data_IF_424976551527
#
_entry.id   IF_424976551527
#
_cell.length_a   1.000
_cell.length_b   1.000
_cell.length_c   1.000
_cell.angle_alpha   90.00
_cell.angle_beta   90.00
_cell.angle_gamma   90.00
#
_symmetry.space_group_name_H-M   'P 1'
#
loop_
_entity.id
_entity.type
_entity.pdbx_description
1 polymer ?
#
# COMPACT_ATOMS: atom_id res chain seq x y z
N UNK A 1 -18.24 -19.40 6.32
CA UNK A 1 -17.21 -19.01 5.96
C UNK A 1 -16.66 -17.83 6.59
N UNK A 2 -15.70 -17.67 7.80
CA UNK A 2 -15.11 -16.17 8.40
C UNK A 2 -15.66 -15.48 7.40
N UNK A 3 -15.75 -14.06 7.82
CA UNK A 3 -15.05 -13.10 7.16
C UNK A 3 -14.00 -12.71 7.05
N UNK A 4 -13.20 -12.88 7.78
CA UNK A 4 -11.58 -12.58 7.28
C UNK A 4 -10.75 -13.93 7.01
N UNK A 5 -10.20 -13.33 6.29
CA UNK A 5 -9.37 -14.79 5.62
C UNK A 5 -8.03 -14.31 5.18
N UNK A 6 -6.91 -15.03 6.13
CA UNK A 6 -5.13 -15.32 6.12
C UNK A 6 -4.70 -15.97 5.39
N UNK A 7 -4.14 -15.28 4.14
CA UNK A 7 -3.79 -15.99 3.41
C UNK A 7 -1.87 -16.01 3.89
N UNK A 8 -1.38 -17.57 4.16
CA UNK A 8 -0.03 -17.69 4.19
C UNK A 8 0.67 -18.65 3.21
N UNK A 9 1.55 -17.58 2.56
CA UNK A 9 2.46 -18.32 1.17
C UNK A 9 2.71 -17.27 0.49
N UNK A 10 3.57 -17.68 -0.76
CA UNK A 10 4.36 -16.59 -1.55
C UNK A 10 2.55 -16.85 -2.58
N UNK A 11 3.13 -15.75 -3.20
CA UNK A 11 2.14 -15.40 -4.45
C UNK A 11 2.53 -15.79 -5.71
N UNK A 12 3.34 -16.81 -5.71
CA UNK A 12 3.73 -17.56 -7.35
C UNK A 12 5.19 -18.71 -6.74
N UNK A 13 5.39 -19.27 -7.95
CA UNK A 13 6.61 -20.31 -7.58
C UNK A 13 7.85 -19.31 -7.79
N UNK A 14 9.05 -20.09 -6.67
CA UNK A 14 10.42 -19.53 -7.09
C UNK A 14 11.19 -20.24 -7.88
N UNK A 15 11.09 -21.75 -7.99
CA UNK A 15 11.43 -23.02 -7.89
C UNK A 15 10.34 -23.84 -9.40
N UNK A 16 10.48 -24.21 -10.09
CA UNK A 16 9.92 -24.86 -11.34
C UNK A 16 8.79 -26.07 -10.74
N UNK A 17 9.46 -26.69 -9.39
CA UNK A 17 8.35 -27.46 -8.58
C UNK A 17 7.44 -26.97 -7.53
N UNK A 18 7.56 -25.52 -7.52
CA UNK A 18 6.91 -25.48 -6.40
C UNK A 18 6.00 -25.74 -6.63
N UNK A 19 4.56 -26.34 -5.72
CA UNK A 19 2.90 -26.57 -5.87
C UNK A 19 2.37 -25.54 -5.44
N UNK A 20 3.10 -25.18 -4.53
CA UNK A 20 2.49 -24.40 -2.82
C UNK A 20 2.53 -22.97 -3.11
N UNK A 21 1.71 -22.55 -3.43
CA UNK A 21 1.28 -20.97 -3.52
C UNK A 21 0.76 -21.16 -3.59
N UNK A 22 -0.02 -19.34 -3.63
CA UNK A 22 -1.58 -18.39 -3.82
C UNK A 22 -1.78 -17.69 -4.34
N UNK A 23 -2.03 -17.45 -5.47
CA UNK A 23 -1.46 -16.59 -6.48
C UNK A 23 -2.48 -14.94 -5.69
N UNK A 24 -1.85 -13.84 -6.36
CA UNK A 24 -2.28 -12.33 -5.99
C UNK A 24 -3.63 -12.10 -6.46
N UNK A 25 -3.96 -13.03 -7.73
CA UNK A 25 -5.77 -13.15 -8.42
C UNK A 25 -6.42 -13.60 -7.32
N UNK A 26 -5.92 -14.43 -6.72
CA UNK A 26 -6.57 -14.87 -6.00
C UNK A 26 -7.10 -14.56 -4.75
N UNK A 27 -6.00 -13.71 -4.14
CA UNK A 27 -6.17 -12.44 -3.27
C UNK A 27 -7.33 -11.36 -3.31
N UNK A 28 -6.89 -10.87 -4.34
CA UNK A 28 -7.91 -9.83 -5.01
C UNK A 28 -9.63 -10.33 -5.20
N UNK A 29 -9.73 -11.48 -5.63
CA UNK A 29 -10.62 -12.29 -5.76
C UNK A 29 -12.01 -12.22 -4.40
N UNK A 30 -11.04 -13.12 -3.82
CA UNK A 30 -11.57 -13.08 -2.27
C UNK A 30 -11.66 -11.74 -1.60
N UNK A 31 -10.89 -11.24 -1.90
CA UNK A 31 -11.01 -9.08 -1.02
C UNK A 31 -12.05 -8.92 -1.38
N UNK A 32 -13.01 -8.96 -2.45
CA UNK A 32 -14.22 -8.49 -3.41
C UNK A 32 -15.43 -9.10 -2.23
N UNK A 33 -15.29 -10.05 -1.24
CA UNK A 33 -16.34 -10.45 -0.63
C UNK A 33 -16.06 -10.64 0.61
N UNK A 34 -14.42 -10.49 1.28
CA UNK A 34 -14.11 -11.48 2.11
C UNK A 34 -13.01 -9.92 2.68
N UNK A 35 -12.11 -10.27 4.11
CA UNK A 35 -10.98 -9.18 4.56
C UNK A 35 -10.52 -9.62 4.45
N UNK A 36 -9.00 -9.94 3.40
CA UNK A 36 -8.30 -10.82 2.57
C UNK A 36 -6.85 -10.06 3.52
N UNK A 37 -5.95 -11.13 4.39
CA UNK A 37 -4.52 -10.33 4.44
C UNK A 37 -3.54 -11.12 3.83
N UNK A 38 -2.54 -10.99 3.84
CA UNK A 38 -1.19 -11.79 3.29
C UNK A 38 0.17 -12.19 4.79
N UNK A 39 0.40 -12.92 4.38
CA UNK A 39 1.60 -13.00 5.31
C UNK A 39 2.80 -14.00 4.31
N UNK A 40 3.88 -13.47 4.05
CA UNK A 40 4.54 -13.75 3.50
C UNK A 40 6.23 -13.62 3.80
N UNK A 41 6.99 -14.11 4.61
CA UNK A 41 8.06 -13.67 5.04
C UNK A 41 9.12 -14.31 4.37
N UNK A 42 10.23 -14.35 3.77
CA UNK A 42 10.93 -14.61 2.64
C UNK A 42 12.53 -14.46 3.00
N UNK A 43 13.39 -15.04 2.54
CA UNK A 43 14.97 -14.59 2.46
C UNK A 43 15.29 -13.95 0.58
N UNK A 44 16.71 -13.52 0.51
CA UNK A 44 17.14 -13.31 -0.59
C UNK A 44 17.22 -14.15 -1.33
N UNK A 45 16.67 -15.89 -1.17
CA UNK A 45 16.82 -16.78 -2.26
C UNK A 45 15.63 -16.99 -2.22
N UNK A 46 14.17 -16.66 -1.52
CA UNK A 46 12.61 -16.39 -1.98
C UNK A 46 12.14 -17.94 -1.14
N UNK A 47 13.03 -18.28 -0.27
CA UNK A 47 13.31 -18.85 0.98
C UNK A 47 12.04 -18.72 2.10
N UNK A 48 10.90 -19.26 2.64
CA UNK A 48 10.51 -18.70 3.91
C UNK A 48 11.20 -18.89 5.31
N UNK A 49 10.87 -17.41 6.32
CA UNK A 49 11.68 -17.43 7.03
C UNK A 49 10.84 -17.25 8.14
N UNK A 50 11.12 -19.01 8.79
CA UNK A 50 9.54 -19.53 9.48
C UNK A 50 9.42 -18.82 10.85
N UNK A 51 10.87 -18.56 11.59
CA UNK A 51 11.10 -16.72 12.85
C UNK A 51 9.98 -16.13 12.58
N UNK A 52 9.86 -14.91 11.19
CA UNK A 52 9.29 -13.72 11.61
C UNK A 52 7.90 -14.19 11.59
N UNK A 53 6.90 -15.03 11.04
CA UNK A 53 6.23 -15.54 10.93
C UNK A 53 5.75 -15.90 12.74
N UNK A 54 6.65 -16.73 13.54
CA UNK A 54 6.37 -16.97 15.10
C UNK A 54 6.33 -15.39 15.46
N UNK A 55 7.54 -14.29 15.49
CA UNK A 55 7.72 -13.66 15.50
C UNK A 55 6.21 -12.33 15.76
N UNK A 56 5.56 -12.21 14.20
CA UNK A 56 4.67 -11.78 13.87
C UNK A 56 3.17 -11.70 14.92
N UNK A 57 3.25 -13.08 14.45
CA UNK A 57 1.94 -14.02 15.32
C UNK A 57 2.16 -13.67 17.17
N UNK A 58 3.34 -13.65 17.74
CA UNK A 58 3.40 -13.09 18.90
C UNK A 58 3.11 -11.83 19.21
N UNK A 59 3.66 -11.37 18.27
CA UNK A 59 3.90 -9.47 18.34
C UNK A 59 2.45 -8.89 18.30
N UNK A 60 1.43 -9.80 17.43
CA UNK A 60 -0.14 -9.30 17.20
C UNK A 60 -0.70 -9.71 18.51
N UNK A 61 -0.11 -11.08 18.92
CA UNK A 61 -1.30 -11.36 20.10
C UNK A 61 -0.91 -10.49 21.68
N UNK A 62 0.43 -10.37 21.64
CA UNK A 62 0.80 -9.44 22.65
C UNK A 62 0.60 -8.01 22.43
N UNK A 63 -0.20 -7.31 21.33
CA UNK A 63 -0.70 -5.90 21.17
C UNK A 63 -1.71 -6.46 21.26
N UNK A 64 -3.04 -6.89 20.93
CA UNK A 64 -4.16 -7.24 21.31
C UNK A 64 -4.38 -7.71 22.93
N UNK A 65 -3.68 -8.30 23.12
CA UNK A 65 -3.55 -8.19 24.88
C UNK A 65 -3.43 -7.57 25.80
N UNK A 66 -2.22 -7.17 25.22
CA UNK A 66 -1.27 -5.97 26.37
C UNK A 66 -1.81 -5.33 26.50
N UNK A 67 -3.30 -5.35 26.53
CA UNK A 67 -3.39 -3.23 26.61
C UNK A 67 -3.01 -2.22 26.28
N UNK A 68 -2.21 -2.39 25.19
CA UNK A 68 -1.24 -0.93 24.90
C UNK A 68 -1.88 0.23 24.29
N UNK A 69 -1.36 1.10 25.13
CA UNK A 69 -1.55 2.69 25.16
C UNK A 69 -1.05 3.24 23.36
N UNK A 70 -2.14 3.13 22.47
CA UNK A 70 -1.73 3.85 21.55
C UNK A 70 -1.70 5.01 21.90
N UNK A 71 -0.59 5.27 21.00
CA UNK A 71 0.16 7.05 20.54
C UNK A 71 -1.11 7.38 19.78
N UNK A 72 -2.13 8.14 19.64
CA UNK A 72 -3.08 8.98 18.76
C UNK A 72 -2.62 9.76 17.64
N UNK A 73 -1.30 9.62 17.26
CA UNK A 73 -0.62 10.21 16.07
C UNK A 73 -0.48 9.26 14.52
N UNK A 74 -0.49 10.10 13.53
CA UNK A 74 -1.07 9.94 12.61
C UNK A 74 0.47 10.52 11.55
N UNK A 75 0.93 10.35 11.02
CA UNK A 75 2.39 10.59 10.30
C UNK A 75 2.02 10.77 8.73
N UNK A 76 2.21 11.64 7.67
CA UNK A 76 1.86 11.92 6.37
C UNK A 76 3.06 12.46 5.86
N UNK A 77 3.79 11.15 4.78
CA UNK A 77 5.26 11.94 4.13
C UNK A 77 5.34 11.29 3.09
N UNK A 78 5.33 12.63 2.54
CA UNK A 78 5.13 12.70 0.86
C UNK A 78 6.02 13.44 0.08
N UNK A 79 6.74 12.22 -1.00
CA UNK A 79 7.89 13.94 -1.70
C UNK A 79 7.05 14.07 -2.99
N UNK A 80 7.77 15.33 -3.29
CA UNK A 80 7.16 16.80 -4.66
C UNK A 80 8.51 17.17 -5.20
N UNK A 81 8.91 16.20 -5.93
CA UNK A 81 9.89 16.33 -6.64
C UNK A 81 9.41 17.20 -7.88
N UNK A 82 10.66 18.40 -8.62
CA UNK A 82 10.39 19.26 -9.48
C UNK A 82 10.14 18.45 -10.67
N UNK A 83 8.99 18.69 -11.67
CA UNK A 83 8.68 18.62 -12.87
C UNK A 83 8.32 17.08 -13.20
N UNK A 84 7.90 16.50 -11.78
CA UNK A 84 7.98 15.30 -11.78
C UNK A 84 6.21 15.29 -10.99
N UNK A 85 5.16 15.20 -11.96
CA UNK A 85 4.03 15.51 -12.43
C UNK A 85 3.31 14.22 -11.18
N UNK A 86 3.50 13.13 -11.16
CA UNK A 86 3.60 11.86 -10.51
C UNK A 86 3.25 12.18 -9.10
N UNK A 87 4.39 12.98 -8.21
CA UNK A 87 4.61 13.23 -7.61
C UNK A 87 4.28 14.45 -6.59
N UNK A 88 4.36 15.03 -8.01
CA UNK A 88 3.80 16.86 -7.32
C UNK A 88 1.95 16.41 -7.23
N UNK A 89 1.17 15.38 -7.86
CA UNK A 89 -0.04 15.28 -7.75
C UNK A 89 -0.61 14.41 -6.72
N UNK A 90 0.37 13.44 -5.97
CA UNK A 90 0.31 13.22 -5.30
C UNK A 90 0.53 13.62 -3.36
N UNK A 91 1.08 14.70 -3.85
CA UNK A 91 1.46 15.92 -2.78
C UNK A 91 0.26 16.31 -2.50
N UNK A 92 -0.07 16.89 -4.14
CA UNK A 92 -1.20 18.23 -3.95
C UNK A 92 -2.84 17.94 -3.76
N UNK A 93 -2.90 17.10 -4.72
CA UNK A 93 -4.25 16.14 -4.50
C UNK A 93 -4.55 14.64 -4.05
N UNK A 94 -3.62 14.24 -3.01
CA UNK A 94 -3.56 13.32 -2.24
C UNK A 94 -3.75 13.64 -1.14
N UNK A 95 -2.06 13.60 -0.39
CA UNK A 95 -1.35 14.32 1.09
C UNK A 95 -2.24 15.70 1.53
N UNK A 96 -2.47 16.47 0.66
CA UNK A 96 -2.88 18.16 1.40
C UNK A 96 -4.19 17.82 1.80
N UNK A 97 -5.43 17.18 0.23
CA UNK A 97 -6.56 17.29 0.92
C UNK A 97 -6.57 15.82 2.31
N UNK A 98 -5.80 14.91 2.36
CA UNK A 98 -6.00 14.30 3.47
C UNK A 98 -5.75 14.87 5.07
N UNK A 99 -4.76 15.81 5.05
CA UNK A 99 -4.05 16.63 5.75
C UNK A 99 -5.31 17.98 6.11
N UNK A 100 -5.45 18.50 5.15
CA UNK A 100 -5.95 19.74 5.52
C UNK A 100 -7.63 19.35 5.84
N UNK A 101 -7.93 18.45 5.28
CA UNK A 101 -9.58 17.83 4.89
C UNK A 101 -10.48 18.76 3.89
N UNK A 102 -11.41 18.51 3.22
CA UNK A 102 -12.27 19.15 1.77
C UNK A 102 -13.39 19.30 2.38
N UNK A 103 -13.99 20.42 1.80
CA UNK A 103 -15.69 20.14 1.57
C UNK A 103 -16.06 21.09 2.91
N UNK A 104 -15.39 21.45 4.15
CA UNK A 104 -15.72 21.44 5.62
C UNK A 104 -15.54 20.32 6.30
N UNK A 105 -15.17 19.53 6.03
CA UNK A 105 -14.69 18.41 7.15
C UNK A 105 -13.28 18.51 7.46
N UNK A 106 -13.04 18.09 8.59
CA UNK A 106 -11.39 18.00 8.79
C UNK A 106 -10.92 16.89 8.39
N UNK A 107 -9.22 16.99 7.72
CA UNK A 107 -9.10 15.91 7.42
C UNK A 107 -9.11 14.25 8.51
N UNK A 108 -8.74 13.33 8.15
CA UNK A 108 -9.07 11.94 9.13
C UNK A 108 -8.71 11.71 10.18
N UNK A 109 -7.19 12.68 10.71
CA UNK A 109 -6.51 12.38 11.89
C UNK A 109 -7.90 13.16 13.07
N UNK A 110 -8.10 14.22 12.43
CA UNK A 110 -8.64 15.26 13.40
C UNK A 110 -9.80 14.78 13.56
N UNK A 111 -10.80 14.58 12.60
CA UNK A 111 -12.05 13.83 12.68
C UNK A 111 -11.80 12.53 13.36
N UNK A 112 -11.19 12.26 13.66
CA UNK A 112 -11.02 10.70 14.51
C UNK A 112 -10.12 10.91 16.14
N UNK A 113 -10.07 12.27 16.28
CA UNK A 113 -9.39 12.87 17.31
C UNK A 113 -8.07 12.30 17.56
N UNK A 114 -7.04 11.99 16.51
CA UNK A 114 -5.49 12.23 16.61
C UNK A 114 -5.30 13.16 16.05
N UNK A 115 -3.92 13.39 16.48
CA UNK A 115 -2.95 14.23 16.13
C UNK A 115 -2.38 13.72 14.68
N UNK A 116 -1.81 14.96 14.09
CA UNK A 116 -0.87 15.00 12.95
C UNK A 116 0.52 15.04 12.74
N UNK A 117 1.32 14.71 12.16
CA UNK A 117 2.54 15.46 11.16
C UNK A 117 3.01 15.02 10.10
N UNK A 118 2.96 16.07 9.42
CA UNK A 118 3.80 16.04 7.86
C UNK A 118 5.12 16.36 7.67
N UNK A 119 5.28 15.00 6.57
CA UNK A 119 6.51 15.68 6.11
C UNK A 119 6.49 15.31 4.60
N UNK A 120 6.39 16.94 3.37
CA UNK A 120 5.86 17.01 2.66
C UNK A 120 6.88 17.56 2.15
N UNK A 121 7.54 17.44 0.90
CA UNK A 121 8.46 17.70 -0.39
C UNK A 121 9.58 17.71 0.49
N UNK A 122 10.29 19.07 0.93
CA UNK A 122 11.60 18.70 1.42
C UNK A 122 11.45 17.94 2.88
N UNK A 123 10.95 17.80 3.24
CA UNK A 123 10.80 17.45 4.44
C UNK A 123 10.78 15.59 4.31
N UNK A 124 10.47 15.15 3.38
CA UNK A 124 10.02 13.66 2.84
C UNK A 124 11.63 13.19 2.66
N UNK A 125 12.56 13.48 3.68
CA UNK A 125 13.80 12.70 3.55
C UNK A 125 14.06 11.60 3.64
N UNK A 126 14.47 10.79 3.39
CA UNK A 126 15.51 9.17 4.39
C UNK A 126 15.72 9.47 5.35
N UNK A 127 16.55 10.58 5.77
CA UNK A 127 16.91 10.82 7.30
C UNK A 127 15.38 10.92 8.11
N UNK A 128 14.34 11.81 7.50
CA UNK A 128 13.06 12.02 8.16
C UNK A 128 11.93 10.77 8.32
N UNK A 129 12.13 9.94 7.53
CA UNK A 129 11.82 8.62 7.43
C UNK A 129 11.68 7.53 8.57
N UNK A 130 13.59 7.81 8.42
CA UNK A 130 14.59 6.56 9.67
C UNK A 130 13.38 7.66 11.22
N UNK A 131 13.66 8.65 11.42
CA UNK A 131 13.41 9.11 12.31
C UNK A 131 11.91 8.94 12.79
N UNK A 132 10.88 8.89 12.24
CA UNK A 132 9.59 8.41 11.96
C UNK A 132 9.37 6.95 12.33
N UNK A 133 10.14 6.11 11.65
CA UNK A 133 10.30 4.83 11.90
C UNK A 133 11.15 4.58 13.52
N UNK A 134 11.81 5.33 13.73
CA UNK A 134 12.49 5.35 15.50
C UNK A 134 11.41 5.66 16.29
N UNK A 135 10.70 6.54 16.27
CA UNK A 135 9.40 7.51 16.89
C UNK A 135 10.11 8.57 17.23
N UNK A 136 11.64 8.87 16.90
CA UNK A 136 12.77 10.11 17.10
C UNK A 136 11.77 11.35 16.25
N UNK A 137 10.64 11.86 16.51
CA UNK A 137 9.73 12.91 16.13
C UNK A 137 8.64 13.45 16.94
N UNK A 138 8.48 14.55 16.92
CA UNK A 138 7.11 15.18 17.67
C UNK A 138 6.00 14.05 17.88
N UNK A 139 5.43 14.17 19.13
CA UNK A 139 4.53 12.87 19.93
C UNK A 139 4.82 11.20 19.34
N UNK A 140 6.36 11.16 18.82
CA UNK A 140 6.86 9.51 19.00
C UNK A 140 6.29 9.00 18.05
N UNK A 141 5.99 7.72 18.01
CA UNK A 141 6.28 6.66 17.00
C UNK A 141 4.65 6.87 16.51
N UNK A 142 4.27 7.06 15.69
CA UNK A 142 2.98 7.28 15.08
C UNK A 142 2.09 5.23 15.28
N UNK A 143 0.90 5.70 15.31
CA UNK A 143 -0.10 4.64 15.02
C UNK A 143 -0.17 4.42 13.56
N UNK A 144 -0.55 5.61 12.77
CA UNK A 144 -0.47 5.12 11.34
C UNK A 144 0.55 6.05 10.37
N UNK A 145 1.46 5.50 9.89
CA UNK A 145 2.00 6.19 8.66
C UNK A 145 1.03 6.05 7.44
N UNK A 146 0.95 6.95 6.72
CA UNK A 146 0.77 7.25 5.18
C UNK A 146 1.55 7.80 4.66
N UNK A 147 2.18 6.49 3.59
CA UNK A 147 3.60 7.25 2.50
C UNK A 147 3.08 7.70 1.05
N UNK A 148 3.09 8.63 0.00
CA UNK A 148 2.74 9.23 -0.98
C UNK A 148 4.42 9.67 -1.32
N UNK A 149 4.57 8.15 -2.48
CA UNK A 149 6.06 8.63 -2.93
C UNK A 149 5.87 7.79 -4.14
N UNK A 150 7.13 7.62 -4.82
CA UNK A 150 7.38 6.71 -5.94
C UNK A 150 7.93 5.78 -5.13
N UNK A 151 7.67 4.11 -5.92
CA UNK A 151 8.36 2.89 -5.46
C UNK A 151 9.45 2.74 -6.42
N UNK A 152 10.57 2.32 -5.91
CA UNK A 152 11.80 1.46 -6.75
C UNK A 152 11.14 0.30 -7.01
N UNK A 153 11.10 0.61 -8.71
CA UNK A 153 11.06 0.08 -9.65
C UNK A 153 12.66 -0.77 -10.64
N UNK A 154 13.28 -2.10 -10.16
CA UNK A 154 14.22 -2.24 -10.54
C UNK A 154 14.11 -2.95 -12.04
N UNK A 155 15.33 -3.23 -13.07
CA UNK A 155 14.86 -4.25 -13.61
C UNK A 155 14.92 -5.74 -13.64
N UNK A 156 14.24 -5.81 -14.27
CA UNK A 156 14.19 -7.79 -14.08
C UNK A 156 15.38 -8.44 -13.62
N UNK A 157 16.41 -8.25 -13.88
CA UNK A 157 17.62 -8.98 -13.70
C UNK A 157 18.55 -8.09 -12.90
N UNK A 158 17.88 -7.19 -12.39
CA UNK A 158 19.00 -6.43 -11.25
C UNK A 158 19.24 -7.13 -10.14
N UNK A 159 20.19 -7.43 -9.46
CA UNK A 159 20.69 -8.61 -8.52
C UNK A 159 19.84 -7.66 -7.18
N UNK A 160 19.71 -6.86 -6.61
CA UNK A 160 18.94 -6.17 -6.02
C UNK A 160 17.70 -6.11 -5.94
N UNK A 161 16.86 -6.39 -7.39
CA UNK A 161 15.07 -6.65 -7.36
C UNK A 161 14.37 -7.10 -6.16
N UNK A 162 15.17 -8.96 -5.80
CA UNK A 162 14.41 -9.22 -4.36
C UNK A 162 14.25 -8.60 -3.57
N UNK A 163 15.45 -7.83 -3.48
CA UNK A 163 15.51 -7.24 -1.85
C UNK A 163 14.96 -5.92 -1.48
N UNK A 164 14.76 -4.81 -2.78
CA UNK A 164 14.70 -3.44 -2.90
C UNK A 164 13.68 -3.36 -4.08
N UNK A 165 12.54 -4.03 -4.69
CA UNK A 165 11.84 -3.84 -5.05
C UNK A 165 10.73 -3.14 -4.60
N UNK A 166 9.73 -1.90 -4.51
CA UNK A 166 9.07 -1.69 -3.74
C UNK A 166 9.81 -0.60 -2.35
N UNK A 167 10.80 -0.17 -2.44
CA UNK A 167 11.89 0.78 -1.84
C UNK A 167 11.09 2.22 -1.85
N UNK A 168 10.92 2.90 -1.17
CA UNK A 168 10.42 4.18 -1.00
C UNK A 168 11.54 5.06 -1.58
N UNK A 169 11.57 6.01 -2.69
CA UNK A 169 11.94 6.72 -2.59
C UNK A 169 11.43 8.02 -2.20
N UNK A 170 12.92 8.96 -1.89
CA UNK A 170 12.93 10.29 -0.76
C UNK A 170 13.11 10.99 -1.52
N UNK A 171 13.27 12.26 -0.76
CA UNK A 171 13.07 13.80 -1.28
C UNK A 171 14.09 13.87 -2.00
N UNK A 172 15.43 13.35 -0.96
CA UNK A 172 17.28 13.29 -1.89
C UNK A 172 17.12 13.26 -2.71
N UNK A 173 16.75 12.49 -3.24
CA UNK A 173 16.60 12.44 -5.01
C UNK A 173 15.94 13.85 -5.57
N UNK A 174 17.00 14.34 -6.57
CA UNK A 174 16.07 16.08 -6.92
C UNK A 174 14.79 16.11 -7.96
N UNK A 175 14.69 14.96 -8.36
CA UNK A 175 13.80 14.54 -9.69
C UNK A 175 14.61 14.64 -10.84
N UNK A 176 15.98 14.56 -10.80
CA UNK A 176 16.77 15.20 -11.77
C UNK A 176 17.80 13.88 -11.78
N UNK A 177 18.14 13.34 -13.48
CA UNK A 177 19.55 12.25 -13.27
C UNK A 177 19.41 10.76 -12.87
N UNK A 178 20.27 9.82 -12.46
CA UNK A 178 20.31 9.04 -12.28
C UNK A 178 19.49 8.26 -10.74
N UNK A 179 18.11 7.73 -10.35
CA UNK A 179 18.26 7.19 -9.04
C UNK A 179 19.77 6.52 -8.10
N UNK A 180 20.06 7.07 -7.62
CA UNK A 180 21.31 6.44 -6.74
C UNK A 180 20.83 5.65 -5.22
N UNK A 181 21.28 4.52 -4.56
CA UNK A 181 20.89 4.16 -2.98
C UNK A 181 20.29 4.82 -2.16
N UNK A 182 21.61 6.09 -2.23
CA UNK A 182 21.31 6.62 -0.61
C UNK A 182 19.61 7.85 -0.98
N UNK A 183 19.02 7.81 -2.06
CA UNK A 183 18.09 8.45 -2.58
C UNK A 183 16.60 7.75 -1.91
N UNK A 184 16.82 5.96 -1.19
CA UNK A 184 15.59 5.94 -1.25
C UNK A 184 15.94 4.98 -0.09
N UNK A 185 14.83 4.12 0.71
CA UNK A 185 14.68 3.45 1.78
C UNK A 185 13.95 2.43 1.69
N UNK A 186 14.70 1.14 1.91
CA UNK A 186 14.70 -0.22 2.08
C UNK A 186 14.24 -1.02 3.01
N UNK A 187 14.16 -2.11 3.05
CA UNK A 187 14.03 -3.14 4.38
C UNK A 187 15.56 -3.29 4.73
N UNK A 188 16.49 -3.45 4.32
CA UNK A 188 18.01 -3.10 5.06
C UNK A 188 18.17 -2.04 5.71
N UNK A 189 17.52 -0.70 5.45
CA UNK A 189 17.95 0.58 6.33
C UNK A 189 17.14 0.87 7.56
N UNK A 190 16.10 -0.56 7.84
CA UNK A 190 15.17 -0.47 9.21
C UNK A 190 16.37 -1.06 10.42
N UNK A 191 16.93 -0.48 10.97
CA UNK A 191 17.68 -0.61 12.08
C UNK A 191 17.20 -1.34 13.39
N UNK A 192 17.73 -1.41 14.25
CA UNK A 192 17.40 -2.52 15.26
C UNK A 192 16.66 -1.54 16.29
N UNK A 193 16.59 -0.10 16.29
CA UNK A 193 16.24 0.66 17.13
C UNK A 193 14.88 0.96 16.96
N UNK A 194 14.11 0.33 15.27
CA UNK A 194 12.75 0.64 15.02
C UNK A 194 11.78 0.66 15.72
N UNK A 195 11.10 1.30 16.14
CA UNK A 195 10.14 1.37 17.03
C UNK A 195 8.50 1.16 16.64
N UNK A 196 7.85 0.11 15.65
CA UNK A 196 6.75 0.13 14.79
C UNK A 196 6.08 -0.48 15.31
N UNK A 197 6.14 -1.31 17.00
CA UNK A 197 5.09 -2.02 17.33
C UNK A 197 3.68 -1.25 16.99
N UNK A 198 2.44 -1.83 16.59
CA UNK A 198 1.20 -1.76 16.70
C UNK A 198 1.09 -0.34 15.12
N UNK A 199 1.88 -0.21 14.80
CA UNK A 199 2.26 0.33 13.06
C UNK A 199 1.09 -0.17 12.33
N UNK A 200 0.23 0.92 11.64
CA UNK A 200 -0.57 0.64 10.91
C UNK A 200 0.08 1.23 9.62
N UNK A 201 0.74 0.69 8.47
CA UNK A 201 1.29 1.75 7.19
C UNK A 201 0.30 1.41 6.11
N UNK A 202 0.42 2.50 5.36
CA UNK A 202 -0.29 2.70 4.51
C UNK A 202 0.48 3.05 2.84
N UNK A 203 0.74 2.63 2.62
CA UNK A 203 1.89 2.87 0.97
C UNK A 203 1.25 2.89 -0.06
N UNK A 204 1.20 4.29 -0.72
CA UNK A 204 0.98 4.72 -1.92
C UNK A 204 2.42 4.94 -2.72
N UNK A 205 3.27 3.74 -2.90
CA UNK A 205 3.93 3.88 -3.85
C UNK A 205 3.87 2.50 -4.46
N UNK A 206 4.35 2.56 -6.02
CA UNK A 206 4.65 1.23 -6.83
C UNK A 206 5.88 0.24 -6.38
N UNK A 207 5.21 -0.92 -6.46
CA UNK A 207 5.44 -1.93 -5.62
C UNK A 207 5.60 -1.93 -4.23
N UNK A 208 4.66 -1.25 -3.61
CA UNK A 208 5.00 -1.24 -2.33
C UNK A 208 4.92 -2.28 -1.34
N UNK A 209 3.81 -3.26 -2.12
CA UNK A 209 3.63 -4.39 -1.03
C UNK A 209 3.58 -5.67 -1.88
N UNK A 210 4.55 -5.55 -3.11
CA UNK A 210 4.67 -6.77 -4.45
C UNK A 210 4.95 -6.42 -5.74
N UNK A 211 5.47 -7.51 -6.33
CA UNK A 211 5.53 -7.11 -7.76
C UNK A 211 5.36 -8.42 -8.37
N UNK A 212 4.44 -8.52 -9.35
CA UNK A 212 3.89 -9.55 -10.36
C UNK A 212 5.09 -10.15 -11.22
N UNK A 213 4.90 -11.34 -11.78
CA UNK A 213 5.80 -11.65 -12.94
C UNK A 213 6.10 -10.61 -14.01
N UNK A 214 5.02 -10.74 -14.82
CA UNK A 214 4.22 -9.71 -15.83
C UNK A 214 3.46 -8.36 -15.81
N UNK A 215 3.99 -7.40 -16.00
CA UNK A 215 3.40 -5.85 -15.92
C UNK A 215 1.90 -6.24 -16.45
N UNK A 216 1.14 -5.76 -15.48
CA UNK A 216 -0.02 -5.96 -15.73
C UNK A 216 -1.22 -4.98 -16.29
N UNK A 217 -0.57 -3.42 -16.55
CA UNK A 217 -0.42 -2.44 -17.20
C UNK A 217 -0.19 -2.49 -19.19
N UNK A 218 1.04 -3.22 -19.20
CA UNK A 218 1.08 -3.30 -20.74
C UNK A 218 0.90 -4.31 -21.14
N UNK A 219 -0.52 -3.77 -22.12
CA UNK A 219 -1.37 -4.51 -22.94
C UNK A 219 -0.93 -4.28 -24.57
N UNK A 220 -0.30 -5.34 -25.03
CA UNK A 220 -0.13 -4.96 -26.82
C UNK A 220 -0.56 -6.17 -27.26
N UNK A 221 -1.73 -6.29 -28.70
CA UNK A 221 -2.16 -7.39 -28.87
C UNK A 221 -1.61 -7.66 -29.68
N UNK A 222 -1.19 -9.51 -29.61
CA UNK A 222 -0.14 -10.89 -30.35
C UNK A 222 0.77 -10.50 -29.69
N UNK A 223 1.42 -9.87 -28.36
CA UNK A 223 2.22 -10.00 -27.94
C UNK A 223 2.44 -10.17 -26.48
N UNK A 224 3.07 -11.21 -26.11
CA UNK A 224 3.26 -11.32 -24.10
C UNK A 224 3.28 -10.53 -23.77
N UNK A 225 3.25 -10.05 -22.51
CA UNK A 225 3.60 -9.26 -21.28
C UNK A 225 4.45 -9.08 -20.95
N UNK A 226 5.13 -7.63 -20.62
CA UNK A 226 7.16 -7.57 -20.40
C UNK A 226 7.34 -8.52 -18.97
N UNK A 227 8.03 -9.27 -18.96
CA UNK A 227 8.11 -9.67 -17.43
C UNK A 227 8.94 -7.99 -17.15
N UNK A 228 8.75 -8.14 -15.40
CA UNK A 228 9.39 -7.45 -14.19
C UNK A 228 9.77 -7.76 -13.33
N UNK A 229 9.06 -9.43 -13.34
CA UNK A 229 10.20 -9.77 -12.08
C UNK A 229 10.27 -11.24 -12.39
N UNK A 230 11.18 -11.87 -11.32
CA UNK A 230 11.69 -13.36 -11.68
C UNK A 230 10.38 -13.85 -11.68
N UNK A 231 9.42 -13.73 -10.61
CA UNK A 231 8.50 -14.78 -9.99
C UNK A 231 7.67 -13.50 -9.44
N UNK A 232 6.31 -13.67 -8.95
CA UNK A 232 5.87 -12.97 -7.97
C UNK A 232 6.16 -12.76 -6.66
N UNK A 233 6.20 -11.87 -6.15
CA UNK A 233 7.41 -11.36 -4.93
C UNK A 233 6.13 -10.51 -4.10
N UNK A 234 6.15 -10.58 -2.75
CA UNK A 234 6.12 -9.57 -1.41
C UNK A 234 7.22 -8.73 -1.71
N UNK A 235 7.33 -7.34 -1.36
CA UNK A 235 7.93 -6.42 -1.10
C UNK A 235 8.88 -6.53 0.48
N UNK A 236 9.58 -6.24 -0.16
CA UNK A 236 11.21 -6.63 1.29
C UNK A 236 10.43 -5.69 2.89
N UNK A 237 10.33 -4.56 2.60
CA UNK A 237 10.04 -3.00 2.99
C UNK A 237 8.83 -3.47 4.02
N UNK A 238 7.42 -4.16 3.50
CA UNK A 238 6.99 -4.36 4.94
C UNK A 238 6.85 -5.74 5.27
N UNK A 239 7.21 -6.57 4.48
CA UNK A 239 7.67 -7.56 5.06
C UNK A 239 8.83 -7.56 6.74
N UNK A 240 9.64 -6.41 6.50
CA UNK A 240 10.51 -6.38 7.62
C UNK A 240 10.07 -5.61 8.33
N UNK A 241 8.77 -4.52 8.47
CA UNK A 241 8.22 -4.01 9.23
C UNK A 241 7.17 -4.75 9.89
N UNK A 242 6.36 -5.84 9.25
CA UNK A 242 5.73 -7.07 9.91
C UNK A 242 6.36 -7.41 11.02
N UNK A 243 7.61 -7.86 10.72
CA UNK A 243 8.71 -8.96 11.16
C UNK A 243 9.03 -7.95 12.91
N UNK A 244 8.68 -6.84 12.78
CA UNK A 244 9.15 -5.76 13.92
C UNK A 244 8.27 -5.16 14.58
N UNK A 245 6.78 -5.90 14.32
CA UNK A 245 5.82 -5.62 15.35
C UNK A 245 4.90 -4.27 14.87
N UNK A 246 5.02 -4.10 13.21
CA UNK A 246 4.13 -3.51 12.54
C UNK A 246 2.74 -4.06 12.40
N UNK A 247 1.49 -4.15 12.65
CA UNK A 247 -0.09 -4.80 12.62
C UNK A 247 0.18 -5.09 10.96
N UNK A 248 -0.21 -4.12 10.40
CA UNK A 248 -0.44 -4.50 8.75
C UNK A 248 0.44 -3.44 8.10
N UNK A 249 0.05 -3.90 6.83
CA UNK A 249 0.59 -2.84 5.71
C UNK A 249 -0.36 -3.09 4.44
N UNK A 250 -1.03 -1.77 4.31
CA UNK A 250 -1.80 -1.73 3.23
C UNK A 250 -1.19 -1.07 1.82
N UNK A 251 -0.74 -1.37 0.51
CA UNK A 251 -0.15 -0.66 -0.72
C UNK A 251 -0.52 -1.28 -1.83
N UNK A 252 -0.14 -0.94 -2.82
CA UNK A 252 -0.42 -1.50 -4.05
C UNK A 252 1.02 -2.65 -4.61
N UNK A 253 0.64 -3.36 -5.33
CA UNK A 253 0.89 -4.86 -6.24
C UNK A 253 1.55 -4.15 -7.33
N UNK A 254 2.38 -4.21 -8.06
CA UNK A 254 2.48 -3.60 -9.45
C UNK A 254 2.97 -1.86 -9.47
N UNK A 255 2.84 -1.43 -10.47
CA UNK A 255 2.56 0.21 -10.15
C UNK A 255 1.36 0.50 -9.82
N UNK A 256 1.43 1.77 -9.23
CA UNK A 256 0.58 2.48 -8.81
C UNK A 256 0.36 3.77 -9.24
N UNK A 257 -1.29 3.71 -9.82
CA UNK A 257 -1.56 5.33 -10.56
C UNK A 257 -1.92 6.39 -9.99
N UNK A 258 -2.23 7.29 -10.75
CA UNK A 258 -3.29 8.71 -10.44
C UNK A 258 -4.41 8.58 -9.96
N UNK A 259 -5.05 7.36 -10.84
CA UNK A 259 -6.37 6.79 -10.78
C UNK A 259 -7.49 6.53 -9.52
N UNK A 260 -6.38 5.86 -8.31
CA UNK A 260 -6.89 5.66 -6.83
C UNK A 260 -6.97 6.80 -6.34
N UNK A 261 -6.57 8.03 -6.82
CA UNK A 261 -6.83 9.61 -6.14
C UNK A 261 -7.91 10.40 -7.19
N UNK A 262 -7.72 10.10 -8.62
CA UNK A 262 -8.10 11.02 -9.49
C UNK A 262 -9.17 10.12 -10.76
N UNK A 263 -10.44 10.55 -10.69
CA UNK A 263 -11.36 10.06 -11.73
C UNK A 263 -11.02 10.18 -13.12
N UNK A 264 -11.22 9.66 -14.06
CA UNK A 264 -10.63 10.15 -15.34
C UNK A 264 -12.23 10.58 -16.39
N UNK A 265 -11.40 12.22 -16.42
CA UNK A 265 -11.55 13.00 -16.47
C UNK A 265 -13.00 13.89 -15.08
N UNK A 266 -12.48 13.64 -13.88
CA UNK A 266 -13.18 13.67 -12.91
C UNK A 266 -11.80 14.52 -11.67
N UNK A 267 -12.10 16.18 -10.93
CA UNK A 267 -11.43 16.40 -9.92
C UNK A 267 -10.81 15.13 -9.04
N UNK A 268 -9.38 15.60 -8.97
CA UNK A 268 -8.96 14.68 -7.90
C UNK A 268 -10.15 14.88 -6.67
N UNK A 269 -9.98 12.85 -6.11
CA UNK A 269 -10.97 12.12 -5.11
C UNK A 269 -10.28 11.49 -4.32
N UNK A 270 -9.48 12.05 -3.36
CA UNK A 270 -9.19 11.31 -1.67
C UNK A 270 -9.90 10.50 -1.49
N UNK A 271 -11.11 10.82 -1.61
CA UNK A 271 -12.42 10.16 -0.75
C UNK A 271 -11.93 8.80 -0.58
N UNK A 272 -11.80 7.99 -1.19
CA UNK A 272 -11.59 6.41 -0.48
C UNK A 272 -10.55 6.39 0.35
N UNK A 273 -9.33 7.22 0.22
CA UNK A 273 -8.24 7.01 0.93
C UNK A 273 -8.75 7.91 2.60
N UNK A 274 -9.45 8.68 2.14
CA UNK A 274 -9.83 9.26 3.40
C UNK A 274 -10.83 8.33 3.89
N UNK A 275 -12.00 7.46 3.42
CA UNK A 275 -12.48 6.63 3.82
C UNK A 275 -11.96 5.33 4.72
N UNK A 276 -10.52 5.17 4.08
CA UNK A 276 -9.87 3.67 4.30
C UNK A 276 -9.29 4.32 5.87
N UNK A 277 -8.52 5.56 5.94
CA UNK A 277 -8.11 6.19 6.81
C UNK A 277 -8.95 6.63 8.07
N UNK A 278 -10.29 7.14 8.24
CA UNK A 278 -10.86 7.20 8.80
C UNK A 278 -11.98 6.06 9.51
N UNK A 279 -11.79 5.02 8.79
CA UNK A 279 -12.02 3.47 9.37
C UNK A 279 -11.41 2.69 10.21
N UNK A 280 -9.69 2.63 9.70
CA UNK A 280 -8.76 2.03 10.37
C UNK A 280 -8.60 3.14 11.54
N UNK A 281 -8.87 4.77 11.51
CA UNK A 281 -8.24 5.22 12.73
C UNK A 281 -9.35 5.46 13.94
N UNK A 282 -10.66 4.97 13.62
CA UNK A 282 -12.23 4.35 14.15
C UNK A 282 -11.91 2.84 15.23
N UNK A 283 -10.77 2.78 14.53
CA UNK A 283 -10.66 1.11 14.92
C UNK A 283 -11.67 -0.04 14.11
N UNK A 284 -11.69 0.46 13.24
CA UNK A 284 -11.87 -0.99 12.31
C UNK A 284 -10.62 -1.85 11.56
N UNK A 285 -10.99 -3.46 11.40
CA UNK A 285 -10.25 -4.02 11.25
C UNK A 285 -10.06 -4.09 9.74
N UNK A 286 -8.69 -4.09 9.44
CA UNK A 286 -7.77 -3.84 8.42
C UNK A 286 -8.20 -4.62 6.97
N UNK A 287 -8.96 -5.46 7.41
CA UNK A 287 -9.40 -6.49 6.09
C UNK A 287 -10.72 -5.99 5.70
N UNK A 288 -11.78 -5.07 6.58
CA UNK A 288 -12.72 -4.16 6.52
C UNK A 288 -12.75 -3.54 5.88
N UNK A 289 -11.52 -3.02 6.40
CA UNK A 289 -11.09 -1.38 5.86
C UNK A 289 -10.91 -1.13 4.25
N UNK A 290 -10.09 -1.95 3.55
CA UNK A 290 -9.87 -2.39 2.04
C UNK A 290 -11.35 -2.14 1.43
N UNK A 291 -12.43 -2.56 1.45
CA UNK A 291 -13.49 -2.80 1.29
C UNK A 291 -13.37 -1.30 0.37
N UNK A 292 -13.54 -0.38 0.78
CA UNK A 292 -13.55 0.85 -0.21
C UNK A 292 -13.07 1.00 -1.45
N UNK A 293 -12.06 0.13 -1.96
CA UNK A 293 -11.06 0.09 -2.78
C UNK A 293 -11.24 -1.11 -3.54
N UNK A 294 -12.36 -2.20 -3.25
CA UNK A 294 -12.84 -2.78 -3.79
C UNK A 294 -14.05 -2.32 -4.47
N UNK A 295 -14.92 -1.45 -3.84
CA UNK A 295 -16.34 -1.05 -4.72
C UNK A 295 -15.27 0.23 -5.98
N UNK A 296 -14.15 0.56 -5.86
CA UNK A 296 -13.55 1.44 -7.06
C UNK A 296 -13.67 0.29 -7.84
N UNK A 297 -12.96 -0.85 -7.78
CA UNK A 297 -12.59 -1.87 -8.33
C UNK A 297 -14.07 -2.28 -9.41
N UNK A 298 -14.94 -2.57 -8.42
CA UNK A 298 -15.86 -3.05 -8.68
C UNK A 298 -17.04 -1.66 -10.04
N UNK A 299 -17.02 -0.79 -9.35
CA UNK A 299 -17.37 0.51 -10.54
C UNK A 299 -16.60 0.14 -11.61
N UNK A 300 -15.31 0.30 -11.99
CA UNK A 300 -14.63 0.58 -13.03
C UNK A 300 -14.73 -0.74 -13.88
N UNK A 301 -14.84 -1.91 -13.13
CA UNK A 301 -14.69 -3.23 -13.86
C UNK A 301 -16.89 -2.89 -14.76
N UNK A 302 -17.24 -2.17 -13.97
CA UNK A 302 -18.74 -2.30 -14.36
C UNK A 302 -18.66 -1.53 -15.98
N UNK A 303 -18.21 -0.27 -15.60
CA UNK A 303 -17.83 0.54 -16.91
C UNK A 303 -16.80 0.21 -17.85
N UNK A 304 -16.11 -0.27 -17.46
CA UNK A 304 -15.21 -1.31 -18.56
C UNK A 304 -15.72 -2.30 -19.38
N UNK A 305 -16.66 -3.01 -18.72
CA UNK A 305 -17.41 -4.25 -19.59
C UNK A 305 -18.50 -3.81 -20.39
N UNK A 306 -19.19 -2.79 -20.12
CA UNK A 306 -20.06 -1.83 -20.69
C UNK A 306 -19.61 -1.35 -21.97
N UNK A 307 -18.60 -0.63 -21.50
CA UNK A 307 -17.73 -0.21 -22.89
C UNK A 307 -17.06 -1.04 -24.00
N UNK A 308 -16.74 -2.56 -23.39
CA UNK A 308 -16.42 -3.49 -24.21
C UNK A 308 -17.79 -3.79 -25.10
N UNK A 309 -19.10 -4.03 -24.38
CA UNK A 309 -19.85 -4.56 -25.33
C UNK A 309 -20.61 -3.71 -26.33
N UNK A 310 -19.74 -2.30 -25.96
CA UNK A 310 -20.61 -1.04 -27.10
C UNK A 310 -19.97 -1.48 -28.58
N UNK A 311 -18.21 -1.48 -27.97
CA UNK A 311 -17.46 -1.60 -28.84
C UNK A 311 -17.86 -2.78 -29.76
N UNK A 312 -18.14 -4.47 -29.61
CA UNK A 312 -18.50 -5.56 -29.70
C UNK A 312 -19.76 -5.42 -30.75
N UNK A 313 -20.44 -4.30 -30.56
CA UNK A 313 -21.95 -4.16 -31.11
C UNK A 313 -21.79 -3.35 -31.86
N UNK A 314 -20.37 -2.56 -32.44
CA UNK A 314 -19.82 -1.50 -33.37
C UNK A 314 -20.53 -0.32 -33.16
N UNK A 315 -20.82 0.22 -31.60
CA UNK A 315 -20.78 1.21 -31.60
C UNK A 315 -19.81 2.02 -31.23
N UNK A 316 -19.56 3.90 -31.48
CA UNK A 316 -18.59 4.42 -31.58
C UNK A 316 -17.74 4.45 -29.92
N UNK A 317 -16.59 3.86 -29.64
CA UNK A 317 -16.01 4.08 -28.44
C UNK A 317 -14.87 4.56 -28.22
N UNK A 318 -14.60 5.42 -27.72
CA UNK A 318 -13.47 6.14 -27.39
C UNK A 318 -12.10 5.49 -26.58
N UNK A 319 -11.13 5.18 -27.56
CA UNK A 319 -10.23 3.95 -27.11
C UNK A 319 -9.69 4.47 -25.88
N UNK A 320 -9.24 5.85 -25.41
CA UNK A 320 -8.39 6.34 -24.51
C UNK A 320 -9.13 6.06 -23.52
N UNK A 321 -10.66 6.21 -23.50
CA UNK A 321 -11.29 5.91 -22.07
C UNK A 321 -11.35 4.48 -21.79
N UNK A 322 -11.53 3.82 -23.41
CA UNK A 322 -11.27 2.38 -22.78
C UNK A 322 -9.83 2.12 -22.23
N UNK A 323 -8.68 2.29 -22.90
CA UNK A 323 -7.86 2.29 -21.81
C UNK A 323 -7.32 2.81 -20.45
N UNK A 324 -8.13 3.68 -19.67
CA UNK A 324 -8.11 4.56 -19.00
C UNK A 324 -9.03 3.76 -17.79
N UNK A 325 -10.54 3.37 -18.20
CA UNK A 325 -11.08 2.43 -17.45
C UNK A 325 -9.94 1.12 -17.31
N UNK A 326 -9.53 0.31 -18.03
CA UNK A 326 -8.54 -0.58 -17.61
C UNK A 326 -7.68 -0.72 -16.75
N UNK A 327 -6.52 0.75 -16.67
CA UNK A 327 -5.64 1.03 -15.61
C UNK A 327 -6.38 1.43 -14.36
N UNK A 328 -7.48 2.22 -14.42
CA UNK A 328 -8.47 2.84 -13.42
C UNK A 328 -8.75 1.12 -12.54
N UNK A 329 -9.44 0.64 -13.32
CA UNK A 329 -9.44 -0.90 -13.06
C UNK A 329 -8.78 -1.81 -12.00
N UNK A 330 -7.70 -2.09 -12.75
CA UNK A 330 -6.48 -2.92 -12.60
C UNK A 330 -5.46 -1.92 -10.99
N UNK A 331 -5.76 -0.38 -11.01
CA UNK A 331 -5.27 0.01 -10.31
C UNK A 331 -5.62 0.18 -8.86
N UNK A 332 -7.34 0.09 -9.20
CA UNK A 332 -8.15 -0.08 -7.60
C UNK A 332 -7.89 -1.58 -7.14
N UNK A 333 -7.93 -2.98 -7.83
CA UNK A 333 -7.73 -4.29 -7.88
C UNK A 333 -6.44 -4.42 -6.99
N UNK A 334 -5.34 -3.41 -7.36
CA UNK A 334 -4.15 -4.32 -7.20
C UNK A 334 -3.42 -3.52 -5.82
N UNK A 335 -4.44 -3.26 -4.84
CA UNK A 335 -4.18 -3.14 -3.37
C UNK A 335 -4.36 -4.46 -2.43
N UNK A 336 -3.30 -4.67 -1.75
CA UNK A 336 -3.25 -6.08 -1.48
C UNK A 336 -3.15 -5.58 0.21
N UNK A 337 -3.64 -5.87 1.01
CA UNK A 337 -3.39 -6.00 2.68
C UNK A 337 -2.19 -6.71 3.50
N UNK A 338 -1.12 -6.74 3.54
CA UNK A 338 0.07 -7.17 3.97
C UNK A 338 -0.17 -7.56 5.89
N UNK A 339 -0.30 -8.71 6.30
CA UNK A 339 -0.53 -9.02 7.83
C UNK A 339 -2.33 -9.51 8.39
N UNK A 340 -2.56 -9.89 9.62
CA UNK A 340 -3.54 -10.54 9.87
C UNK A 340 -5.09 -9.54 9.05
N UNK A 341 -5.77 -9.19 8.61
CA UNK A 341 -7.23 -9.04 8.48
C UNK A 341 -7.90 -8.56 9.47
N UNK A 342 -7.74 -9.30 10.44
CA UNK A 342 -8.53 -8.87 11.75
C UNK A 342 -8.38 -7.64 12.41
N UNK A 343 -6.64 -7.52 12.59
CA UNK A 343 -6.22 -6.31 13.42
C UNK A 343 -6.28 -5.36 13.12
N UNK A 344 -6.64 -4.46 14.34
CA UNK A 344 -7.06 -3.19 14.39
C UNK A 344 -6.32 -2.18 15.59
N UNK A 345 -6.21 -0.58 15.08
CA UNK A 345 -5.65 0.01 16.02
C UNK A 345 -7.09 0.01 17.39
N UNK A 346 -6.58 -0.45 18.91
CA UNK A 346 -7.19 -0.11 20.12
C UNK A 346 -7.90 1.10 20.21
N UNK A 347 -8.93 1.17 20.21
CA UNK A 347 -9.82 2.36 20.58
C UNK A 347 -10.12 2.15 21.94
N UNK A 348 -10.52 3.31 22.83
CA UNK A 348 -11.04 3.07 23.99
C UNK A 348 -12.12 3.08 24.05
N UNK A 349 -12.85 1.94 24.55
CA UNK A 349 -14.47 1.89 24.52
C UNK A 349 -15.02 2.91 24.73
N UNK A 350 -15.23 3.74 23.83
CA UNK A 350 -16.38 4.95 24.28
C UNK A 350 -17.61 4.19 25.42
N UNK A 351 -18.19 4.68 26.03
CA UNK A 351 -19.09 4.37 27.05
C UNK A 351 -20.22 4.76 26.57
N UNK A 352 -20.43 4.52 25.52
CA UNK A 352 -21.92 4.38 24.34
C UNK A 352 -23.33 3.77 25.61
N UNK A 353 -23.68 3.98 26.65
CA UNK A 353 -24.88 4.34 26.96
C UNK A 353 -25.60 5.57 27.57
N UNK A 354 -25.99 6.21 26.71
CA UNK A 354 -26.77 7.10 26.20
C UNK A 354 -27.97 7.31 25.34
#
# INVERSE_FOLDING_TARGET
>A
MPFYLLLVGRPGPVYASDTAYIDYSFQYELDMFWGVGRLCFNDAQGRHVLSDYTAYAEQVVDFEQGSPTLNKHVVYFGTRHDLDTATERSADELITPLVEGHSGKPGPAPDTGFTQSVFLAGDATRTNLERILRGDIEHGPPALLFTATHGIGLPADDPRLLMQQGALLCQDWTGFGNIQREHWFAAEDLETATRVSGLIAVCFACYGVGCPHEDEFVFVPGKPRPVIAPYPLVAQLPQRLLARGALAVLGHVDRAWSYSFSGINVPAQSQPFEDVLIRALSGGRMGFVTDQLNLRQGAASSLLTNTIEQAQRGLPVDTRNLAALWVARNDARNYALLGDPAVRLPMEATDTRQ
#
